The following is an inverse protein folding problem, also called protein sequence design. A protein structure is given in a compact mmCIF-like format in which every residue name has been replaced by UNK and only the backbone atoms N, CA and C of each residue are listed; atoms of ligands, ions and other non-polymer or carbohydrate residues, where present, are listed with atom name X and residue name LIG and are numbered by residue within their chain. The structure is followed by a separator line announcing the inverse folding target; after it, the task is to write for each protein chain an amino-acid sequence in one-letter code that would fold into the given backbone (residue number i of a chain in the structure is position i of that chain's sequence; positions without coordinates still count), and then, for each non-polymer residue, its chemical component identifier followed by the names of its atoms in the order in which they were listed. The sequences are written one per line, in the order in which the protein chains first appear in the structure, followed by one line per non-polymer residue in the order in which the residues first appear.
data_IF_394055734741
#
_entry.id   IF_394055734741
#
_cell.length_a   1.000
_cell.length_b   1.000
_cell.length_c   1.000
_cell.angle_alpha   90.00
_cell.angle_beta   90.00
_cell.angle_gamma   90.00
#
_symmetry.space_group_name_H-M   'P 1'
#
loop_
_entity.id
_entity.type
_entity.pdbx_description
1 polymer ?
2 polymer ?
3 polymer ?
4 non-polymer ?
5 water ?
#
loop_
_entity_poly.entity_id
_entity_poly.type
_entity_poly.pdbx_seq_one_letter_code
_entity_poly.pdbx_strand_id
2 'polydeoxyribonucleotide' '(DT)(DA)(DC)(DC)(DC)(DA)(DC)(DC)(DA)(DC)(DC)(DG)(DC)(DT)(DC)(DA)' ?
3 'polydeoxyribonucleotide' '(DT)(DG)(DA)(DG)(DC)(DG)(DG)(DT)(DG)(DG)(DT)(DT)(DG)(DG)(DT)' ?
#
# COMPACT_ATOMS: atom_id res chain seq x y z
N UNK A 1 14.78 11.19 6.22
CA UNK A 1 13.95 12.38 6.25
C UNK A 1 12.49 12.07 5.96
N UNK A 2 11.57 12.70 6.67
CA UNK A 2 11.87 13.73 7.66
C UNK A 2 12.10 13.10 9.01
N UNK A 3 13.29 13.31 9.56
CA UNK A 3 13.66 12.71 10.82
C UNK A 3 12.97 13.33 12.03
N UNK A 4 12.20 12.54 12.74
CA UNK A 4 11.55 13.01 13.94
C UNK A 4 10.14 13.43 13.68
N UNK A 5 9.68 13.22 12.47
CA UNK A 5 8.36 13.69 12.06
C UNK A 5 7.25 13.00 12.86
N UNK A 6 7.51 11.78 13.29
CA UNK A 6 6.49 10.96 13.95
C UNK A 6 6.28 11.36 15.41
N UNK A 7 7.24 12.10 15.95
CA UNK A 7 7.08 12.66 17.29
C UNK A 7 6.24 13.93 17.21
N UNK A 8 6.08 14.45 15.98
CA UNK A 8 5.30 15.65 15.76
C UNK A 8 3.90 15.34 15.28
N UNK A 9 3.78 14.59 14.18
CA UNK A 9 2.48 14.30 13.59
C UNK A 9 1.82 13.08 14.23
N UNK A 10 2.61 12.30 14.96
CA UNK A 10 2.12 11.05 15.53
C UNK A 10 2.69 9.85 14.82
N UNK A 11 2.58 8.68 15.43
CA UNK A 11 3.11 7.45 14.84
C UNK A 11 2.13 6.83 13.87
N UNK A 12 0.85 7.14 14.02
CA UNK A 12 -0.17 6.66 13.10
C UNK A 12 -1.02 5.51 13.63
N UNK A 13 -2.22 5.39 13.11
CA UNK A 13 -3.13 4.33 13.51
C UNK A 13 -2.72 2.97 12.93
N UNK A 14 -2.44 2.03 13.83
CA UNK A 14 -2.15 0.66 13.42
C UNK A 14 -3.47 -0.05 13.14
N UNK A 15 -3.62 -0.60 11.93
CA UNK A 15 -4.90 -1.16 11.52
C UNK A 15 -4.75 -2.36 10.58
N UNK A 16 -5.66 -3.32 10.73
CA UNK A 16 -5.70 -4.49 9.86
C UNK A 16 -5.99 -4.09 8.41
N UNK A 17 -5.16 -4.55 7.49
CA UNK A 17 -5.35 -4.26 6.07
C UNK A 17 -6.66 -4.88 5.59
N UNK A 18 -7.04 -6.00 6.21
CA UNK A 18 -8.31 -6.65 5.91
C UNK A 18 -9.47 -5.73 6.27
N UNK A 19 -9.37 -5.07 7.43
CA UNK A 19 -10.42 -4.16 7.86
C UNK A 19 -10.55 -2.97 6.91
N UNK A 20 -9.42 -2.39 6.51
CA UNK A 20 -9.41 -1.32 5.53
C UNK A 20 -10.06 -1.75 4.23
N UNK A 21 -9.75 -2.98 3.80
CA UNK A 21 -10.27 -3.51 2.56
C UNK A 21 -11.78 -3.73 2.61
N UNK A 22 -12.24 -4.42 3.65
CA UNK A 22 -13.65 -4.79 3.77
C UNK A 22 -14.54 -3.58 4.07
N UNK A 23 -14.04 -2.67 4.91
CA UNK A 23 -14.80 -1.47 5.24
C UNK A 23 -15.03 -0.59 4.02
N UNK A 24 -14.00 -0.46 3.18
CA UNK A 24 -14.12 0.32 1.96
C UNK A 24 -15.09 -0.34 0.98
N UNK A 25 -15.04 -1.65 0.89
CA UNK A 25 -15.92 -2.42 0.02
C UNK A 25 -17.38 -2.26 0.44
N UNK A 26 -17.60 -2.07 1.74
CA UNK A 26 -18.95 -1.86 2.26
C UNK A 26 -19.37 -0.40 2.11
N UNK A 27 -18.44 0.51 2.40
CA UNK A 27 -18.72 1.94 2.32
C UNK A 27 -18.86 2.43 0.88
N UNK A 28 -18.04 1.89 -0.02
CA UNK A 28 -17.96 2.42 -1.37
C UNK A 28 -18.45 1.46 -2.46
N UNK A 29 -18.89 0.27 -2.04
CA UNK A 29 -19.50 -0.71 -2.94
C UNK A 29 -18.58 -1.19 -4.05
N UNK A 30 -17.27 -1.08 -3.83
CA UNK A 30 -16.28 -1.63 -4.77
C UNK A 30 -14.95 -1.83 -4.04
N UNK A 31 -14.11 -2.75 -4.55
CA UNK A 31 -12.84 -3.06 -3.87
C UNK A 31 -11.89 -1.88 -3.75
N UNK A 32 -11.14 -1.85 -2.65
CA UNK A 32 -10.16 -0.81 -2.41
C UNK A 32 -9.10 -0.77 -3.50
N UNK A 33 -8.75 0.42 -3.95
CA UNK A 33 -7.69 0.62 -4.92
C UNK A 33 -6.48 1.23 -4.22
N UNK A 34 -5.34 0.54 -4.30
CA UNK A 34 -4.17 0.92 -3.53
C UNK A 34 -2.92 1.06 -4.39
N UNK A 35 -2.34 2.25 -4.40
CA UNK A 35 -1.07 2.48 -5.08
C UNK A 35 0.09 2.09 -4.17
N UNK A 36 0.95 1.20 -4.65
CA UNK A 36 2.05 0.69 -3.85
C UNK A 36 3.40 1.17 -4.39
N UNK A 37 4.07 2.00 -3.60
CA UNK A 37 5.43 2.43 -3.91
C UNK A 37 6.34 1.20 -3.96
N UNK A 38 6.91 0.96 -5.13
CA UNK A 38 7.70 -0.25 -5.35
C UNK A 38 8.98 -0.28 -4.50
N UNK A 39 9.33 0.88 -3.94
CA UNK A 39 10.55 1.01 -3.15
C UNK A 39 10.45 0.36 -1.77
N UNK A 40 9.23 -0.01 -1.37
CA UNK A 40 9.04 -0.60 -0.05
C UNK A 40 9.70 -1.96 0.07
N UNK A 41 9.78 -2.69 -1.03
CA UNK A 41 10.27 -4.08 -1.00
C UNK A 41 11.77 -4.16 -0.76
N UNK A 42 12.49 -3.13 -1.19
CA UNK A 42 13.95 -3.15 -1.26
C UNK A 42 14.68 -3.61 0.01
N UNK A 43 14.03 -3.47 1.16
CA UNK A 43 14.66 -3.90 2.41
C UNK A 43 13.85 -4.94 3.18
N UNK A 44 12.65 -5.26 2.67
CA UNK A 44 11.79 -6.20 3.37
C UNK A 44 11.92 -7.63 2.83
N UNK A 45 12.11 -7.75 1.51
CA UNK A 45 12.11 -9.07 0.89
C UNK A 45 13.51 -9.71 0.84
N UNK A 46 14.56 -8.89 0.92
CA UNK A 46 15.91 -9.44 0.96
C UNK A 46 16.30 -9.80 2.39
N UNK A 47 15.34 -10.36 3.12
CA UNK A 47 15.57 -10.89 4.45
C UNK A 47 15.12 -12.35 4.49
N UNK A 48 14.47 -12.78 3.41
CA UNK A 48 14.04 -14.16 3.27
C UNK A 48 15.19 -15.04 2.80
N UNK A 49 15.27 -16.25 3.34
CA UNK A 49 16.38 -17.15 3.05
C UNK A 49 15.90 -18.48 2.48
N UNK A 50 16.86 -19.31 2.06
CA UNK A 50 16.56 -20.63 1.55
C UNK A 50 15.98 -20.64 0.15
N UNK A 51 16.10 -21.78 -0.52
CA UNK A 51 15.50 -22.01 -1.82
C UNK A 51 16.02 -21.11 -2.93
N UNK A 52 15.31 -21.11 -4.05
CA UNK A 52 15.67 -20.29 -5.20
C UNK A 52 14.91 -18.97 -5.19
N UNK A 53 15.65 -17.87 -5.33
CA UNK A 53 15.08 -16.53 -5.40
C UNK A 53 14.07 -16.20 -4.29
N UNK A 54 14.51 -16.24 -3.01
CA UNK A 54 13.58 -15.97 -1.92
C UNK A 54 13.05 -14.53 -1.90
N UNK A 55 13.80 -13.59 -2.46
CA UNK A 55 13.38 -12.19 -2.49
C UNK A 55 12.09 -12.00 -3.28
N UNK A 56 12.04 -12.59 -4.46
CA UNK A 56 10.85 -12.50 -5.30
C UNK A 56 9.82 -13.53 -4.85
N UNK A 57 10.27 -14.51 -4.08
CA UNK A 57 9.36 -15.49 -3.49
C UNK A 57 8.50 -14.82 -2.44
N UNK A 58 9.11 -13.93 -1.67
CA UNK A 58 8.39 -13.12 -0.69
C UNK A 58 7.38 -12.23 -1.42
N UNK A 59 7.78 -11.72 -2.57
CA UNK A 59 6.92 -10.89 -3.41
C UNK A 59 5.72 -11.69 -3.89
N UNK A 60 5.95 -12.95 -4.23
CA UNK A 60 4.89 -13.85 -4.67
C UNK A 60 3.83 -14.03 -3.58
N UNK A 61 4.30 -14.22 -2.34
CA UNK A 61 3.40 -14.51 -1.22
C UNK A 61 2.57 -13.30 -0.80
N UNK A 62 3.14 -12.11 -0.91
CA UNK A 62 2.43 -10.90 -0.56
C UNK A 62 1.44 -10.52 -1.66
N UNK A 63 1.64 -11.09 -2.86
CA UNK A 63 0.70 -10.93 -3.95
C UNK A 63 -0.51 -11.84 -3.73
N UNK A 64 -0.25 -13.03 -3.20
CA UNK A 64 -1.31 -13.97 -2.86
C UNK A 64 -2.14 -13.42 -1.72
N UNK A 65 -1.47 -12.71 -0.81
CA UNK A 65 -2.15 -12.07 0.31
C UNK A 65 -3.04 -10.93 -0.18
N UNK A 66 -2.59 -10.25 -1.23
CA UNK A 66 -3.37 -9.17 -1.83
C UNK A 66 -4.63 -9.71 -2.49
N UNK A 67 -4.53 -10.90 -3.08
CA UNK A 67 -5.68 -11.57 -3.67
C UNK A 67 -6.70 -11.91 -2.59
N UNK A 68 -6.22 -12.46 -1.48
CA UNK A 68 -7.06 -12.85 -0.36
C UNK A 68 -7.79 -11.66 0.24
N UNK A 69 -7.21 -10.47 0.10
CA UNK A 69 -7.79 -9.25 0.64
C UNK A 69 -8.78 -8.62 -0.33
N UNK A 70 -8.68 -8.98 -1.61
CA UNK A 70 -9.56 -8.43 -2.62
C UNK A 70 -9.19 -7.02 -3.03
N UNK A 71 -7.95 -6.64 -2.75
CA UNK A 71 -7.45 -5.31 -3.10
C UNK A 71 -7.03 -5.26 -4.57
N UNK A 72 -7.39 -4.16 -5.25
CA UNK A 72 -6.90 -3.90 -6.59
C UNK A 72 -5.65 -3.02 -6.53
N UNK A 73 -4.47 -3.65 -6.63
CA UNK A 73 -3.24 -2.88 -6.43
C UNK A 73 -2.67 -2.34 -7.74
N UNK A 74 -1.98 -1.22 -7.66
CA UNK A 74 -1.17 -0.73 -8.78
C UNK A 74 0.22 -0.40 -8.27
N UNK A 75 1.21 -1.12 -8.80
CA UNK A 75 2.59 -0.98 -8.36
C UNK A 75 3.30 0.08 -9.19
N UNK A 76 3.79 1.12 -8.53
CA UNK A 76 4.42 2.24 -9.22
C UNK A 76 5.94 2.17 -9.15
N UNK A 77 6.58 2.21 -10.31
CA UNK A 77 8.03 2.15 -10.41
C UNK A 77 8.63 3.53 -10.63
N UNK A 78 9.86 3.74 -10.15
CA UNK A 78 10.55 5.02 -10.31
C UNK A 78 10.88 5.31 -11.76
N UNK A 79 10.86 6.59 -12.12
CA UNK A 79 11.26 7.02 -13.44
C UNK A 79 12.63 7.69 -13.38
N UNK A 80 13.19 8.04 -14.54
CA UNK A 80 14.51 8.65 -14.60
C UNK A 80 14.51 10.16 -14.32
N UNK A 81 13.34 10.78 -14.21
CA UNK A 81 13.26 12.21 -13.99
C UNK A 81 13.25 12.57 -12.51
N UNK A 82 14.17 11.97 -11.77
CA UNK A 82 14.31 12.26 -10.34
C UNK A 82 15.43 13.27 -10.12
N UNK A 83 15.14 14.34 -9.38
CA UNK A 83 16.08 15.46 -9.20
C UNK A 83 17.30 15.08 -8.37
N UNK A 96 18.33 -7.49 -4.41
CA UNK A 96 18.59 -7.20 -5.82
C UNK A 96 17.68 -7.98 -6.74
N UNK A 97 16.39 -7.66 -6.70
CA UNK A 97 15.39 -8.37 -7.50
C UNK A 97 15.10 -7.59 -8.77
N UNK A 98 14.95 -8.32 -9.88
CA UNK A 98 14.80 -7.71 -11.20
C UNK A 98 13.47 -7.00 -11.36
N UNK A 99 13.53 -5.79 -11.91
CA UNK A 99 12.33 -5.03 -12.24
C UNK A 99 11.51 -5.78 -13.28
N UNK A 100 12.20 -6.39 -14.24
CA UNK A 100 11.55 -7.16 -15.30
C UNK A 100 10.76 -8.34 -14.73
N UNK A 101 11.35 -9.05 -13.77
CA UNK A 101 10.70 -10.20 -13.16
C UNK A 101 9.51 -9.76 -12.30
N UNK A 102 9.68 -8.66 -11.58
CA UNK A 102 8.62 -8.10 -10.75
C UNK A 102 7.41 -7.76 -11.61
N UNK A 103 7.65 -7.08 -12.73
CA UNK A 103 6.59 -6.69 -13.64
C UNK A 103 5.94 -7.89 -14.31
N UNK A 104 6.75 -8.89 -14.66
CA UNK A 104 6.25 -10.13 -15.24
C UNK A 104 5.29 -10.81 -14.27
N UNK A 105 5.69 -10.86 -13.01
CA UNK A 105 4.90 -11.49 -11.96
C UNK A 105 3.63 -10.70 -11.66
N UNK A 106 3.74 -9.37 -11.75
CA UNK A 106 2.60 -8.48 -11.53
C UNK A 106 1.51 -8.75 -12.57
N UNK A 107 1.92 -9.00 -13.82
CA UNK A 107 0.96 -9.31 -14.88
C UNK A 107 0.31 -10.67 -14.69
N UNK A 108 1.11 -11.67 -14.30
CA UNK A 108 0.62 -13.02 -14.08
C UNK A 108 -0.47 -13.06 -13.02
N UNK A 109 -0.38 -12.16 -12.04
CA UNK A 109 -1.36 -12.10 -10.96
C UNK A 109 -2.58 -11.26 -11.34
N UNK A 110 -2.53 -10.64 -12.52
CA UNK A 110 -3.62 -9.81 -12.98
C UNK A 110 -3.58 -8.42 -12.38
N UNK A 111 -2.42 -8.07 -11.80
CA UNK A 111 -2.24 -6.76 -11.18
C UNK A 111 -1.74 -5.74 -12.19
N UNK A 112 -1.58 -4.49 -11.76
CA UNK A 112 -1.16 -3.42 -12.65
C UNK A 112 0.22 -2.88 -12.28
N UNK A 113 1.09 -2.77 -13.27
CA UNK A 113 2.37 -2.12 -13.10
C UNK A 113 2.36 -0.77 -13.79
N UNK A 114 2.86 0.25 -13.11
CA UNK A 114 2.83 1.61 -13.62
C UNK A 114 4.17 2.29 -13.45
N UNK A 115 4.70 2.86 -14.52
CA UNK A 115 5.98 3.56 -14.46
C UNK A 115 5.78 5.05 -14.27
N UNK A 116 6.22 5.57 -13.14
CA UNK A 116 6.24 7.00 -12.90
C UNK A 116 7.26 7.66 -13.81
N UNK A 117 7.05 8.93 -14.16
CA UNK A 117 8.09 9.65 -14.90
C UNK A 117 9.25 10.04 -13.98
N UNK A 118 8.93 10.31 -12.72
CA UNK A 118 9.94 10.65 -11.73
C UNK A 118 9.87 9.75 -10.51
N UNK A 119 9.80 10.36 -9.33
CA UNK A 119 9.74 9.60 -8.09
C UNK A 119 8.36 8.97 -7.89
N UNK A 120 8.34 7.69 -7.52
CA UNK A 120 7.11 6.92 -7.45
C UNK A 120 6.14 7.44 -6.39
N UNK A 121 6.68 7.88 -5.25
CA UNK A 121 5.82 8.35 -4.16
C UNK A 121 5.08 9.63 -4.53
N UNK A 122 5.69 10.44 -5.39
CA UNK A 122 5.04 11.64 -5.90
C UNK A 122 3.91 11.23 -6.83
N UNK A 123 4.17 10.21 -7.65
CA UNK A 123 3.17 9.69 -8.58
C UNK A 123 2.02 9.04 -7.84
N UNK A 124 2.34 8.27 -6.80
CA UNK A 124 1.33 7.62 -5.98
C UNK A 124 0.38 8.62 -5.34
N UNK A 125 0.95 9.68 -4.77
CA UNK A 125 0.16 10.74 -4.16
C UNK A 125 -0.72 11.43 -5.20
N UNK A 126 -0.19 11.58 -6.41
CA UNK A 126 -0.92 12.23 -7.50
C UNK A 126 -2.10 11.37 -7.94
N UNK A 127 -1.86 10.05 -8.03
CA UNK A 127 -2.90 9.10 -8.39
C UNK A 127 -4.06 9.15 -7.40
N UNK A 128 -3.74 9.27 -6.12
CA UNK A 128 -4.75 9.36 -5.07
C UNK A 128 -5.56 10.65 -5.19
N UNK A 129 -4.88 11.76 -5.47
CA UNK A 129 -5.54 13.04 -5.64
C UNK A 129 -6.49 13.03 -6.83
N UNK A 130 -6.14 12.25 -7.85
CA UNK A 130 -6.94 12.19 -9.07
C UNK A 130 -8.02 11.12 -8.98
N UNK A 131 -8.15 10.48 -7.82
CA UNK A 131 -9.19 9.49 -7.60
C UNK A 131 -8.95 8.19 -8.33
N UNK A 132 -7.70 7.94 -8.71
CA UNK A 132 -7.33 6.70 -9.38
C UNK A 132 -7.15 5.59 -8.34
N UNK A 133 -6.63 5.96 -7.18
CA UNK A 133 -6.53 5.02 -6.06
C UNK A 133 -7.12 5.66 -4.81
N UNK A 134 -7.45 4.84 -3.82
CA UNK A 134 -8.08 5.35 -2.60
C UNK A 134 -7.04 5.68 -1.53
N UNK A 135 -5.88 5.02 -1.61
CA UNK A 135 -4.82 5.26 -0.63
C UNK A 135 -3.45 4.89 -1.19
N UNK A 136 -2.41 5.26 -0.47
CA UNK A 136 -1.03 5.01 -0.91
C UNK A 136 -0.25 4.23 0.15
N UNK A 137 0.48 3.21 -0.31
CA UNK A 137 1.37 2.46 0.57
C UNK A 137 2.83 2.74 0.18
N UNK A 138 3.56 3.41 1.05
CA UNK A 138 4.92 3.83 0.73
C UNK A 138 5.90 3.66 1.88
N UNK A 139 7.17 3.98 1.63
CA UNK A 139 8.21 3.91 2.64
C UNK A 139 7.88 4.76 3.86
N UNK A 140 7.34 5.94 3.62
CA UNK A 140 7.16 6.92 4.69
C UNK A 140 6.01 7.88 4.47
N UNK A 141 6.19 9.11 4.93
CA UNK A 141 5.13 10.09 5.01
C UNK A 141 5.36 11.21 3.97
N UNK A 142 6.50 11.14 3.28
CA UNK A 142 6.81 12.06 2.18
C UNK A 142 5.65 12.23 1.20
N UNK A 143 4.83 11.19 1.06
CA UNK A 143 3.68 11.22 0.17
C UNK A 143 2.70 12.33 0.54
N UNK A 144 2.60 12.64 1.84
CA UNK A 144 1.73 13.71 2.30
C UNK A 144 2.16 15.05 1.71
N UNK A 145 3.48 15.25 1.61
CA UNK A 145 4.02 16.46 1.02
C UNK A 145 3.72 16.56 -0.48
N UNK A 146 3.43 15.42 -1.09
CA UNK A 146 3.12 15.39 -2.51
C UNK A 146 1.61 15.32 -2.77
N UNK A 147 0.82 15.53 -1.71
CA UNK A 147 -0.62 15.67 -1.86
C UNK A 147 -1.47 14.52 -1.37
N UNK A 148 -0.84 13.47 -0.83
CA UNK A 148 -1.57 12.31 -0.36
C UNK A 148 -2.44 12.65 0.85
N UNK A 149 -3.63 12.05 0.90
CA UNK A 149 -4.55 12.26 2.01
C UNK A 149 -4.53 11.08 2.98
N UNK A 150 -4.64 9.87 2.42
CA UNK A 150 -4.51 8.66 3.22
C UNK A 150 -3.28 7.87 2.79
N UNK A 151 -2.29 7.80 3.67
CA UNK A 151 -1.05 7.09 3.35
C UNK A 151 -0.78 5.96 4.34
N UNK A 152 -0.33 4.83 3.80
CA UNK A 152 -0.05 3.64 4.61
C UNK A 152 1.45 3.34 4.60
N UNK A 153 1.93 2.78 5.70
CA UNK A 153 3.33 2.37 5.79
C UNK A 153 3.49 1.17 6.72
N UNK A 154 4.65 0.52 6.62
CA UNK A 154 4.98 -0.61 7.49
C UNK A 154 3.95 -1.74 7.40
N UNK A 155 3.85 -2.34 6.22
CA UNK A 155 3.00 -3.51 6.03
C UNK A 155 3.71 -4.73 6.61
N UNK A 156 3.33 -5.11 7.83
CA UNK A 156 4.06 -6.16 8.53
C UNK A 156 3.22 -6.88 9.58
N UNK A 157 3.87 -7.75 10.35
CA UNK A 157 3.21 -8.55 11.36
C UNK A 157 2.74 -7.69 12.55
N UNK A 158 2.15 -8.34 13.54
CA UNK A 158 1.54 -7.63 14.66
C UNK A 158 1.61 -8.44 15.94
N UNK A 162 6.81 -11.47 15.41
CA UNK A 162 5.45 -11.59 14.94
C UNK A 162 5.23 -12.81 14.07
N UNK A 163 4.49 -12.63 12.99
CA UNK A 163 4.21 -13.72 12.06
C UNK A 163 3.72 -13.19 10.71
N UNK A 164 2.48 -13.54 10.34
CA UNK A 164 1.87 -13.09 9.08
C UNK A 164 1.68 -11.58 9.04
N UNK A 165 2.06 -10.95 7.92
CA UNK A 165 1.92 -9.49 7.73
C UNK A 165 0.47 -9.07 7.52
N UNK A 166 -0.21 -8.71 8.59
CA UNK A 166 -1.64 -8.45 8.53
C UNK A 166 -2.00 -6.97 8.66
N UNK A 167 -1.14 -6.19 9.33
CA UNK A 167 -1.48 -4.81 9.65
C UNK A 167 -0.63 -3.76 8.92
N UNK A 168 -1.13 -2.53 8.93
CA UNK A 168 -0.42 -1.38 8.35
C UNK A 168 -0.49 -0.21 9.31
N UNK A 169 0.25 0.86 9.01
CA UNK A 169 0.19 2.08 9.83
C UNK A 169 -0.39 3.23 9.02
N UNK A 170 -1.60 3.65 9.39
CA UNK A 170 -2.34 4.63 8.61
C UNK A 170 -2.14 6.06 9.11
N UNK A 171 -1.73 6.95 8.21
CA UNK A 171 -1.64 8.37 8.51
C UNK A 171 -2.68 9.15 7.71
N UNK A 172 -3.40 10.04 8.38
CA UNK A 172 -4.44 10.83 7.73
C UNK A 172 -4.05 12.30 7.67
N UNK A 173 -3.95 12.83 6.44
CA UNK A 173 -3.45 14.17 6.21
C UNK A 173 -4.32 15.27 6.83
N UNK A 174 -5.63 15.07 6.84
CA UNK A 174 -6.54 16.06 7.41
C UNK A 174 -6.41 16.09 8.92
N UNK A 175 -6.38 14.92 9.53
CA UNK A 175 -6.32 14.80 10.99
C UNK A 175 -4.98 15.31 11.54
N UNK A 176 -3.92 15.17 10.75
CA UNK A 176 -2.62 15.69 11.14
C UNK A 176 -2.64 17.22 11.13
N UNK A 177 -3.28 17.79 10.12
CA UNK A 177 -3.37 19.23 9.98
C UNK A 177 -4.29 19.86 11.03
N UNK A 178 -4.98 19.01 11.77
CA UNK A 178 -5.87 19.46 12.80
C UNK A 178 -5.30 19.14 14.15
N UNK A 179 -4.67 17.99 14.26
CA UNK A 179 -4.03 17.58 15.49
C UNK A 179 -3.02 18.57 15.97
N UNK A 180 -2.23 18.12 17.04
CA UNK A 180 -1.43 19.19 17.66
C UNK A 180 -0.36 19.80 16.79
N UNK A 181 0.13 19.11 15.79
CA UNK A 181 1.27 19.59 15.05
C UNK A 181 0.89 20.73 14.16
N UNK A 182 -0.34 20.71 13.71
CA UNK A 182 -0.80 21.64 12.71
C UNK A 182 -0.03 21.52 11.42
N UNK A 183 0.77 20.48 11.28
CA UNK A 183 1.49 20.24 10.04
C UNK A 183 0.54 19.86 8.90
N UNK A 184 0.41 20.73 7.92
CA UNK A 184 -0.29 20.39 6.69
C UNK A 184 0.74 20.15 5.61
N UNK A 185 0.30 20.10 4.35
CA UNK A 185 1.20 19.84 3.25
C UNK A 185 2.25 20.94 3.12
N UNK A 186 1.81 22.19 3.16
CA UNK A 186 2.71 23.31 2.96
C UNK A 186 3.47 23.64 4.24
N UNK A 187 3.01 23.10 5.36
CA UNK A 187 3.74 23.20 6.61
C UNK A 187 4.94 22.28 6.59
N UNK A 188 4.71 21.04 6.17
CA UNK A 188 5.77 20.03 6.11
C UNK A 188 6.80 20.36 5.04
N UNK A 189 6.38 21.05 3.98
CA UNK A 189 7.31 21.48 2.95
C UNK A 189 8.31 22.48 3.54
N UNK A 190 7.80 23.41 4.34
CA UNK A 190 8.65 24.38 5.03
C UNK A 190 9.59 23.68 6.01
N UNK A 191 9.07 22.68 6.71
CA UNK A 191 9.89 21.86 7.59
C UNK A 191 11.02 21.23 6.79
N UNK A 192 10.66 20.62 5.66
CA UNK A 192 11.64 20.03 4.77
C UNK A 192 12.51 21.11 4.11
N UNK A 193 11.98 22.33 4.04
CA UNK A 193 12.72 23.44 3.44
C UNK A 193 13.82 23.94 4.37
N UNK A 194 13.48 24.08 5.65
CA UNK A 194 14.41 24.62 6.63
C UNK A 194 15.28 23.53 7.26
N UNK A 195 14.65 22.45 7.71
CA UNK A 195 15.38 21.33 8.30
C UNK A 195 16.11 20.54 7.21
N UNK A 196 15.35 19.97 6.29
CA UNK A 196 15.91 19.31 5.12
C UNK A 196 16.64 18.02 5.39
N UNK A 197 17.94 18.13 5.64
CA UNK A 197 18.78 16.96 5.85
C UNK A 197 19.95 16.95 4.88
N UNK A 203 18.89 25.34 2.54
CA UNK A 203 18.81 24.60 3.78
C UNK A 203 19.53 25.30 4.92
N UNK A 204 18.84 25.49 6.04
CA UNK A 204 19.39 26.20 7.19
C UNK A 204 20.15 25.28 8.13
N UNK A 205 21.40 25.59 8.39
CA UNK A 205 22.15 24.76 9.32
C UNK A 205 21.66 25.08 10.70
N UNK A 206 21.91 24.21 11.65
CA UNK A 206 21.45 24.44 12.99
C UNK A 206 19.96 24.32 13.11
N UNK A 207 19.31 24.03 12.00
CA UNK A 207 17.87 23.88 11.99
C UNK A 207 17.56 22.56 11.32
N UNK A 208 16.72 21.74 11.90
CA UNK A 208 16.05 22.00 13.16
C UNK A 208 14.57 21.70 13.03
N UNK A 209 14.14 20.52 13.41
CA UNK A 209 12.73 20.16 13.24
C UNK A 209 11.80 20.89 14.18
N UNK A 210 12.24 21.07 15.40
CA UNK A 210 11.48 21.77 16.43
C UNK A 210 11.21 23.20 16.01
N UNK A 211 12.26 23.90 15.59
CA UNK A 211 12.15 25.28 15.17
C UNK A 211 11.36 25.40 13.86
N UNK A 212 11.62 24.49 12.93
CA UNK A 212 10.92 24.47 11.65
C UNK A 212 9.42 24.29 11.85
N UNK A 213 9.04 23.39 12.75
CA UNK A 213 7.65 23.16 13.07
C UNK A 213 7.02 24.41 13.68
N UNK A 214 7.79 25.12 14.48
CA UNK A 214 7.34 26.37 15.09
C UNK A 214 7.20 27.46 14.03
N UNK A 215 8.08 27.43 13.04
CA UNK A 215 8.01 28.38 11.93
C UNK A 215 6.78 28.11 11.09
N UNK A 216 6.50 26.82 10.88
CA UNK A 216 5.33 26.40 10.12
C UNK A 216 4.05 26.76 10.85
N UNK A 217 4.03 26.52 12.16
CA UNK A 217 2.86 26.81 12.98
C UNK A 217 2.53 28.30 12.97
N UNK A 218 3.56 29.12 12.82
CA UNK A 218 3.39 30.57 12.74
C UNK A 218 2.72 30.97 11.43
N UNK A 219 2.73 30.06 10.46
CA UNK A 219 2.04 30.27 9.20
C UNK A 219 2.97 30.71 8.08
N UNK A 220 4.27 30.57 8.28
CA UNK A 220 5.24 30.97 7.27
C UNK A 220 5.28 30.02 6.08
N UNK A 221 4.46 28.97 6.12
CA UNK A 221 4.43 27.97 5.08
C UNK A 221 3.61 28.36 3.86
N UNK A 222 3.50 29.66 3.59
CA UNK A 222 2.95 30.17 2.35
C UNK A 222 3.77 31.40 1.98
N UNK A 223 4.66 31.37 0.97
CA UNK A 223 4.85 30.39 -0.12
C UNK A 223 3.65 30.37 -1.06
N UNK A 224 3.27 31.56 -1.51
CA UNK A 224 2.31 31.72 -2.59
C UNK A 224 3.00 32.50 -3.70
N UNK A 225 4.13 31.95 -4.16
CA UNK A 225 5.06 32.65 -5.03
C UNK A 225 5.53 33.95 -4.38
N UNK A 234 9.70 38.98 -5.64
CA UNK A 234 10.28 39.62 -4.47
C UNK A 234 9.86 38.89 -3.19
N UNK A 235 10.36 37.67 -3.03
CA UNK A 235 10.01 36.84 -1.88
C UNK A 235 10.75 37.23 -0.62
N UNK A 236 11.73 38.12 -0.77
CA UNK A 236 12.61 38.48 0.34
C UNK A 236 11.87 39.23 1.45
N UNK A 237 10.65 39.70 1.18
CA UNK A 237 9.85 40.31 2.23
C UNK A 237 9.55 39.28 3.30
N UNK A 238 9.02 38.14 2.87
CA UNK A 238 8.71 37.02 3.76
C UNK A 238 9.95 36.51 4.48
N UNK A 239 11.05 36.39 3.75
CA UNK A 239 12.29 35.84 4.30
C UNK A 239 12.82 36.65 5.48
N UNK A 240 12.75 37.97 5.40
CA UNK A 240 13.25 38.81 6.49
C UNK A 240 12.19 39.05 7.56
N UNK A 241 11.02 38.44 7.41
CA UNK A 241 10.02 38.47 8.47
C UNK A 241 10.38 37.45 9.55
N UNK A 242 10.50 36.19 9.16
CA UNK A 242 10.84 35.14 10.13
C UNK A 242 12.29 35.25 10.56
N UNK A 243 13.14 35.82 9.70
CA UNK A 243 14.53 36.07 10.06
C UNK A 243 14.57 37.09 11.19
N UNK A 244 13.65 38.05 11.12
CA UNK A 244 13.45 39.00 12.20
C UNK A 244 12.79 38.32 13.40
N UNK A 245 11.91 37.37 13.10
CA UNK A 245 11.18 36.65 14.14
C UNK A 245 12.05 35.59 14.82
N UNK A 246 13.09 35.13 14.13
CA UNK A 246 13.97 34.11 14.69
C UNK A 246 14.96 34.69 15.69
N UNK A 247 15.30 35.97 15.53
CA UNK A 247 16.39 36.55 16.33
C UNK A 247 15.88 37.48 17.42
N UNK A 248 14.62 37.86 17.34
CA UNK A 248 14.05 38.72 18.34
C UNK A 248 12.92 37.99 19.02
N UNK A 249 12.21 37.17 18.25
CA UNK A 249 11.05 36.42 18.75
C UNK A 249 10.07 37.33 19.47
N UNK A 250 9.70 38.43 18.82
CA UNK A 250 8.79 39.40 19.42
C UNK A 250 7.34 38.92 19.32
N UNK A 251 7.04 38.11 18.31
CA UNK A 251 5.73 37.51 18.19
C UNK A 251 5.64 36.29 19.09
N UNK A 252 6.79 35.78 19.52
CA UNK A 252 6.85 34.64 20.40
C UNK A 252 6.53 33.34 19.70
N UNK A 253 6.94 33.23 18.43
CA UNK A 253 6.68 32.03 17.64
C UNK A 253 7.58 30.88 18.05
N UNK A 254 8.53 31.15 18.94
CA UNK A 254 9.52 30.14 19.33
C UNK A 254 9.72 30.09 20.84
N UNK A 255 10.29 28.98 21.32
CA UNK A 255 10.66 28.85 22.73
C UNK A 255 11.73 29.87 23.10
N UNK A 256 12.75 29.98 22.24
CA UNK A 256 13.84 30.92 22.46
C UNK A 256 14.15 31.71 21.19
N UNK A 257 15.09 32.63 21.29
CA UNK A 257 15.55 33.37 20.13
C UNK A 257 16.69 32.60 19.47
N UNK A 258 16.93 32.87 18.19
CA UNK A 258 17.99 32.16 17.46
C UNK A 258 18.82 33.11 16.62
N UNK A 259 19.77 33.79 17.27
CA UNK A 259 20.68 34.69 16.56
C UNK A 259 21.89 33.92 16.04
N UNK A 260 21.95 32.63 16.34
CA UNK A 260 23.04 31.77 15.89
C UNK A 260 22.70 31.15 14.53
N UNK A 261 21.44 30.79 14.35
CA UNK A 261 20.93 30.38 13.06
C UNK A 261 21.08 31.50 12.03
N UNK A 262 21.97 31.32 11.06
CA UNK A 262 22.07 32.31 9.98
C UNK A 262 21.86 31.71 8.59
N UNK A 263 20.99 32.38 7.86
CA UNK A 263 20.29 31.80 6.71
C UNK A 263 20.99 32.09 5.39
N UNK A 264 21.22 31.07 4.59
CA UNK A 264 21.85 31.27 3.30
C UNK A 264 21.03 32.17 2.38
N UNK A 265 21.63 32.63 1.30
CA UNK A 265 20.93 33.50 0.37
C UNK A 265 20.15 32.67 -0.60
N UNK A 266 20.74 31.57 -1.05
CA UNK A 266 20.05 30.70 -1.97
C UNK A 266 18.73 30.33 -1.37
N UNK A 267 18.75 29.94 -0.10
CA UNK A 267 17.53 29.68 0.60
C UNK A 267 16.71 30.95 0.57
N UNK A 268 15.31 30.91 0.52
CA UNK A 268 14.71 29.58 0.31
C UNK A 268 14.87 29.18 -1.13
N UNK A 269 15.47 28.03 -1.39
CA UNK A 269 15.65 27.60 -2.77
C UNK A 269 14.32 27.29 -3.41
N UNK A 270 14.08 27.80 -4.60
CA UNK A 270 12.75 27.70 -5.17
C UNK A 270 12.61 26.54 -6.09
N UNK A 271 13.70 25.98 -6.58
CA UNK A 271 13.62 24.72 -7.26
C UNK A 271 13.06 23.71 -6.27
N UNK A 272 13.58 23.75 -5.05
CA UNK A 272 13.18 22.82 -4.00
C UNK A 272 11.70 23.01 -3.67
N UNK A 273 11.26 24.26 -3.64
CA UNK A 273 9.88 24.57 -3.26
C UNK A 273 8.85 23.91 -4.17
N UNK A 274 9.10 23.92 -5.47
CA UNK A 274 8.09 23.44 -6.40
C UNK A 274 8.41 22.03 -6.88
N UNK A 275 9.55 21.50 -6.42
CA UNK A 275 9.77 20.07 -6.45
C UNK A 275 8.70 19.36 -5.62
N UNK A 276 8.23 20.07 -4.60
CA UNK A 276 7.12 19.58 -3.79
C UNK A 276 5.80 20.14 -4.25
N UNK A 277 5.77 21.41 -4.66
CA UNK A 277 4.49 22.04 -5.00
C UNK A 277 3.89 21.47 -6.31
N UNK A 278 4.74 21.29 -7.33
CA UNK A 278 4.40 20.57 -8.58
C UNK A 278 5.53 19.61 -8.92
N UNK A 279 5.53 18.41 -8.30
CA UNK A 279 6.50 17.36 -8.63
C UNK A 279 6.27 16.83 -10.04
N UNK A 280 7.31 16.35 -10.70
CA UNK A 280 7.15 15.78 -12.03
C UNK A 280 6.33 14.49 -11.93
N UNK A 281 5.14 14.52 -12.51
CA UNK A 281 4.22 13.39 -12.49
C UNK A 281 3.60 13.17 -13.87
N UNK A 282 2.78 12.14 -13.98
CA UNK A 282 2.16 11.79 -15.26
C UNK A 282 1.36 12.92 -15.87
N UNK A 283 1.30 12.95 -17.20
CA UNK A 283 0.53 13.94 -17.92
C UNK A 283 -0.96 13.75 -17.65
N UNK A 284 -1.76 14.80 -17.90
CA UNK A 284 -3.22 14.67 -17.82
C UNK A 284 -3.74 13.52 -18.69
N UNK A 285 -3.14 13.34 -19.85
CA UNK A 285 -3.54 12.30 -20.79
C UNK A 285 -3.32 10.90 -20.20
N UNK A 286 -2.22 10.73 -19.46
CA UNK A 286 -1.93 9.47 -18.80
C UNK A 286 -2.96 9.19 -17.70
N UNK A 287 -3.34 10.24 -16.97
CA UNK A 287 -4.31 10.14 -15.89
C UNK A 287 -5.65 9.61 -16.40
N UNK A 288 -6.16 10.21 -17.48
CA UNK A 288 -7.43 9.79 -18.04
C UNK A 288 -7.33 8.40 -18.68
N UNK A 289 -6.13 8.04 -19.13
CA UNK A 289 -5.90 6.70 -19.64
C UNK A 289 -6.03 5.69 -18.52
N UNK A 290 -5.40 5.98 -17.39
CA UNK A 290 -5.49 5.13 -16.20
C UNK A 290 -6.91 5.09 -15.68
N UNK A 291 -7.61 6.22 -15.79
CA UNK A 291 -8.95 6.38 -15.25
C UNK A 291 -9.95 5.41 -15.90
N UNK A 292 -9.66 5.00 -17.13
CA UNK A 292 -10.51 4.06 -17.85
C UNK A 292 -9.96 2.63 -17.82
N UNK A 293 -8.65 2.50 -17.62
CA UNK A 293 -8.01 1.19 -17.74
C UNK A 293 -7.65 0.54 -16.40
N UNK A 294 -7.78 1.28 -15.31
CA UNK A 294 -7.53 0.73 -13.98
C UNK A 294 -8.75 0.90 -13.09
N UNK A 295 -9.18 -0.18 -12.41
CA UNK A 295 -8.61 -1.54 -12.41
C UNK A 295 -8.81 -2.28 -13.72
N UNK A 296 -7.84 -3.14 -14.09
CA UNK A 296 -7.92 -3.93 -15.32
C UNK A 296 -8.90 -5.10 -15.18
N UNK A 297 -9.19 -5.78 -16.27
CA UNK A 297 -10.01 -6.98 -16.23
C UNK A 297 -9.23 -8.11 -15.57
N UNK A 298 -8.92 -7.93 -14.30
CA UNK A 298 -8.02 -8.80 -13.55
C UNK A 298 -8.36 -10.28 -13.65
N UNK A 299 -7.40 -11.06 -14.14
CA UNK A 299 -7.53 -12.50 -14.15
C UNK A 299 -6.17 -13.15 -13.91
N UNK A 300 -6.11 -14.03 -12.92
CA UNK A 300 -4.87 -14.70 -12.56
C UNK A 300 -4.48 -15.73 -13.62
N UNK A 301 -3.32 -15.54 -14.22
CA UNK A 301 -2.80 -16.48 -15.21
C UNK A 301 -2.24 -17.71 -14.50
N UNK A 302 -3.06 -18.77 -14.43
CA UNK A 302 -2.67 -19.99 -13.74
C UNK A 302 -1.50 -20.69 -14.41
N UNK A 303 -1.66 -21.00 -15.70
CA UNK A 303 -0.61 -21.66 -16.47
C UNK A 303 0.65 -20.81 -16.51
N UNK A 304 0.47 -19.50 -16.53
CA UNK A 304 1.59 -18.57 -16.50
C UNK A 304 2.32 -18.65 -15.17
N UNK A 305 1.56 -18.73 -14.09
CA UNK A 305 2.15 -18.85 -12.76
C UNK A 305 2.87 -20.18 -12.56
N UNK A 306 2.32 -21.24 -13.15
CA UNK A 306 2.93 -22.56 -13.03
C UNK A 306 4.32 -22.58 -13.65
N UNK A 307 4.46 -21.91 -14.79
CA UNK A 307 5.75 -21.87 -15.47
C UNK A 307 6.74 -20.97 -14.74
N UNK A 308 6.23 -19.86 -14.21
CA UNK A 308 7.08 -18.93 -13.46
C UNK A 308 7.67 -19.58 -12.22
N UNK A 309 6.81 -20.25 -11.45
CA UNK A 309 7.24 -20.89 -10.20
C UNK A 309 8.18 -22.06 -10.44
N UNK A 310 7.98 -22.75 -11.56
CA UNK A 310 8.88 -23.84 -11.95
C UNK A 310 10.25 -23.27 -12.28
N UNK A 311 10.25 -22.21 -13.07
CA UNK A 311 11.48 -21.56 -13.53
C UNK A 311 12.23 -20.85 -12.41
N UNK A 312 11.49 -20.12 -11.57
CA UNK A 312 12.12 -19.22 -10.61
C UNK A 312 12.32 -19.82 -9.22
N UNK A 313 11.40 -20.68 -8.79
CA UNK A 313 11.46 -21.24 -7.44
C UNK A 313 11.91 -22.70 -7.45
N UNK A 314 12.08 -23.26 -8.63
CA UNK A 314 12.31 -24.69 -8.82
C UNK A 314 11.17 -25.52 -8.23
N UNK A 315 9.96 -24.97 -8.28
CA UNK A 315 8.77 -25.73 -7.95
C UNK A 315 8.47 -26.67 -9.12
N UNK A 316 9.30 -27.70 -9.26
CA UNK A 316 9.24 -28.58 -10.41
C UNK A 316 8.36 -29.80 -10.18
N UNK A 317 7.86 -30.35 -11.28
CA UNK A 317 7.14 -31.63 -11.27
C UNK A 317 5.90 -31.58 -10.38
N UNK A 318 5.37 -32.75 -10.04
CA UNK A 318 4.14 -32.85 -9.26
C UNK A 318 4.19 -32.18 -7.88
N UNK A 319 5.31 -32.31 -7.14
CA UNK A 319 5.35 -31.59 -5.86
C UNK A 319 5.25 -30.07 -6.03
N UNK A 320 5.87 -29.54 -7.07
CA UNK A 320 5.85 -28.12 -7.34
C UNK A 320 4.48 -27.63 -7.78
N UNK A 321 3.75 -28.50 -8.47
CA UNK A 321 2.40 -28.18 -8.91
C UNK A 321 1.46 -28.10 -7.71
N UNK A 322 1.54 -29.12 -6.85
CA UNK A 322 0.73 -29.19 -5.65
C UNK A 322 1.01 -27.99 -4.73
N UNK A 323 2.29 -27.62 -4.65
CA UNK A 323 2.71 -26.49 -3.83
C UNK A 323 2.05 -25.19 -4.30
N UNK A 324 2.00 -24.99 -5.61
CA UNK A 324 1.36 -23.82 -6.18
C UNK A 324 -0.14 -23.82 -5.91
N UNK A 325 -0.76 -24.99 -6.08
CA UNK A 325 -2.18 -25.16 -5.83
C UNK A 325 -2.58 -24.73 -4.43
N UNK A 326 -1.88 -25.28 -3.44
CA UNK A 326 -2.17 -25.02 -2.03
C UNK A 326 -2.06 -23.53 -1.69
N UNK A 327 -0.99 -22.90 -2.15
CA UNK A 327 -0.73 -21.50 -1.84
C UNK A 327 -1.70 -20.55 -2.56
N UNK A 328 -2.01 -20.86 -3.81
CA UNK A 328 -2.79 -19.96 -4.65
C UNK A 328 -4.30 -20.06 -4.46
N UNK A 329 -4.77 -21.24 -4.04
CA UNK A 329 -6.21 -21.53 -4.00
C UNK A 329 -7.06 -20.53 -3.17
N UNK A 330 -6.65 -20.20 -1.94
CA UNK A 330 -7.54 -19.32 -1.15
C UNK A 330 -7.73 -17.93 -1.75
N UNK A 331 -6.63 -17.31 -2.19
CA UNK A 331 -6.70 -15.99 -2.79
C UNK A 331 -7.49 -16.02 -4.09
N UNK A 332 -7.31 -17.09 -4.86
CA UNK A 332 -8.04 -17.29 -6.11
C UNK A 332 -9.54 -17.42 -5.84
N UNK A 333 -9.87 -17.96 -4.68
CA UNK A 333 -11.27 -18.11 -4.26
C UNK A 333 -11.89 -16.75 -3.93
N UNK A 334 -11.20 -15.98 -3.11
CA UNK A 334 -11.64 -14.62 -2.78
C UNK A 334 -11.75 -13.78 -4.04
N UNK A 335 -10.73 -13.85 -4.88
CA UNK A 335 -10.66 -13.06 -6.11
C UNK A 335 -11.84 -13.33 -7.03
N UNK A 336 -12.29 -14.58 -7.09
CA UNK A 336 -13.38 -14.95 -7.99
C UNK A 336 -14.75 -14.66 -7.40
N UNK A 337 -14.83 -14.52 -6.08
CA UNK A 337 -16.08 -14.11 -5.44
C UNK A 337 -16.45 -12.70 -5.90
N UNK A 338 -15.52 -11.78 -5.74
CA UNK A 338 -15.73 -10.38 -6.10
C UNK A 338 -15.97 -10.20 -7.61
N UNK A 339 -15.39 -11.08 -8.41
CA UNK A 339 -15.44 -10.91 -9.86
C UNK A 339 -16.80 -11.26 -10.47
N UNK A 340 -17.71 -11.77 -9.64
CA UNK A 340 -19.09 -11.91 -10.08
C UNK A 340 -19.91 -10.76 -9.51
N UNK A 341 -19.20 -9.73 -9.09
CA UNK A 341 -19.84 -8.55 -8.60
C UNK A 341 -19.05 -7.35 -9.08
N UNK A 356 -25.06 -24.90 -10.27
CA UNK A 356 -25.00 -23.98 -9.14
C UNK A 356 -23.56 -23.55 -8.87
N UNK A 357 -23.39 -22.32 -8.40
CA UNK A 357 -22.06 -21.77 -8.15
C UNK A 357 -21.50 -22.24 -6.81
N UNK A 358 -21.62 -23.54 -6.55
CA UNK A 358 -20.89 -24.18 -5.48
C UNK A 358 -19.52 -24.60 -6.03
N UNK A 359 -19.24 -24.11 -7.24
CA UNK A 359 -17.96 -24.30 -7.89
C UNK A 359 -16.87 -23.48 -7.20
N UNK A 360 -17.28 -22.69 -6.22
CA UNK A 360 -16.35 -21.90 -5.43
C UNK A 360 -16.29 -22.40 -4.00
N UNK A 361 -17.44 -22.37 -3.32
CA UNK A 361 -17.52 -22.77 -1.92
C UNK A 361 -18.33 -24.06 -1.75
N UNK A 362 -17.71 -25.07 -1.16
CA UNK A 362 -18.36 -26.35 -0.95
C UNK A 362 -19.23 -26.36 0.30
N UNK A 363 -18.93 -25.45 1.24
CA UNK A 363 -19.68 -25.37 2.47
C UNK A 363 -19.13 -24.37 3.48
N UNK A 364 -19.95 -24.06 4.48
CA UNK A 364 -19.56 -23.15 5.56
C UNK A 364 -19.79 -23.86 6.89
N UNK A 365 -18.93 -23.59 7.89
CA UNK A 365 -18.97 -24.35 9.13
C UNK A 365 -18.80 -23.52 10.40
N UNK A 366 -18.33 -22.29 10.27
CA UNK A 366 -18.10 -21.44 11.45
C UNK A 366 -18.09 -19.96 11.14
N UNK A 367 -18.16 -19.15 12.20
CA UNK A 367 -18.06 -17.70 12.12
C UNK A 367 -17.13 -17.19 13.21
N UNK A 368 -16.38 -16.14 12.91
CA UNK A 368 -15.47 -15.56 13.90
C UNK A 368 -15.25 -14.08 13.65
N UNK A 369 -14.86 -13.37 14.70
CA UNK A 369 -14.44 -11.98 14.59
C UNK A 369 -13.04 -11.84 15.19
N UNK A 370 -12.06 -12.39 14.47
CA UNK A 370 -10.69 -12.49 14.97
C UNK A 370 -10.02 -11.12 15.10
N UNK A 371 -9.07 -11.03 16.02
CA UNK A 371 -8.38 -9.76 16.28
C UNK A 371 -7.42 -9.40 15.15
N UNK A 372 -6.98 -10.40 14.40
CA UNK A 372 -6.03 -10.18 13.31
C UNK A 372 -6.66 -9.35 12.20
N UNK A 373 -7.98 -9.34 12.14
CA UNK A 373 -8.71 -8.57 11.15
C UNK A 373 -9.47 -7.42 11.81
N UNK A 374 -9.11 -7.15 13.07
CA UNK A 374 -9.82 -6.18 13.90
C UNK A 374 -11.31 -6.50 13.93
N UNK A 375 -11.63 -7.76 14.26
CA UNK A 375 -13.00 -8.25 14.39
C UNK A 375 -13.82 -8.11 13.11
N UNK A 376 -13.20 -8.34 11.97
CA UNK A 376 -13.93 -8.40 10.71
C UNK A 376 -14.54 -9.79 10.56
N UNK A 377 -15.89 -9.86 10.52
CA UNK A 377 -16.64 -11.12 10.45
C UNK A 377 -16.19 -12.02 9.31
N UNK A 378 -15.72 -13.22 9.65
CA UNK A 378 -15.28 -14.18 8.65
C UNK A 378 -16.03 -15.51 8.81
N UNK A 379 -16.18 -16.23 7.70
CA UNK A 379 -16.82 -17.54 7.73
C UNK A 379 -15.81 -18.62 7.35
N UNK A 380 -15.84 -19.72 8.09
CA UNK A 380 -14.96 -20.86 7.80
C UNK A 380 -15.49 -21.59 6.56
N UNK A 381 -14.72 -21.50 5.48
CA UNK A 381 -15.17 -21.94 4.16
C UNK A 381 -14.40 -23.13 3.63
N UNK A 382 -15.10 -24.08 3.02
CA UNK A 382 -14.47 -25.26 2.43
C UNK A 382 -14.48 -25.19 0.90
N UNK A 383 -13.51 -25.86 0.28
CA UNK A 383 -13.32 -25.82 -1.17
C UNK A 383 -12.31 -26.87 -1.61
N UNK A 384 -12.33 -27.21 -2.89
CA UNK A 384 -11.34 -28.13 -3.43
C UNK A 384 -10.28 -27.35 -4.20
N UNK A 385 -9.07 -27.25 -3.62
CA UNK A 385 -7.95 -26.46 -4.15
C UNK A 385 -7.64 -26.73 -5.62
N UNK A 386 -7.40 -28.00 -5.97
CA UNK A 386 -7.04 -28.35 -7.35
C UNK A 386 -8.20 -28.11 -8.31
N UNK A 387 -9.42 -28.37 -7.85
CA UNK A 387 -10.61 -28.12 -8.67
C UNK A 387 -10.78 -26.63 -8.91
N UNK A 388 -10.41 -25.83 -7.93
CA UNK A 388 -10.60 -24.38 -7.98
C UNK A 388 -9.48 -23.69 -8.77
N UNK A 389 -8.26 -24.17 -8.60
CA UNK A 389 -7.12 -23.62 -9.34
C UNK A 389 -7.17 -24.07 -10.79
N UNK A 390 -7.60 -25.32 -11.01
CA UNK A 390 -7.75 -25.83 -12.35
C UNK A 390 -6.48 -26.42 -12.92
N UNK A 391 -5.61 -26.90 -12.05
CA UNK A 391 -4.42 -27.62 -12.47
C UNK A 391 -4.51 -29.08 -12.07
N UNK A 392 -4.06 -29.96 -12.95
CA UNK A 392 -4.04 -31.38 -12.64
C UNK A 392 -2.61 -31.83 -12.36
N UNK A 393 -2.31 -32.12 -11.09
CA UNK A 393 -0.98 -32.58 -10.66
C UNK A 393 -0.56 -33.88 -11.35
N UNK A 394 -1.50 -34.52 -12.04
CA UNK A 394 -1.23 -35.78 -12.71
C UNK A 394 -0.39 -35.66 -13.98
N UNK A 395 -0.63 -34.61 -14.76
CA UNK A 395 0.12 -34.41 -16.00
C UNK A 395 1.54 -33.92 -15.75
N UNK A 396 1.94 -33.93 -14.48
CA UNK A 396 3.32 -33.65 -14.11
C UNK A 396 3.95 -34.89 -13.48
N UNK A 397 5.26 -35.08 -13.69
CA UNK A 397 5.97 -36.28 -13.21
C UNK A 397 5.99 -36.42 -11.69
N UNK A 398 5.83 -37.65 -11.21
CA UNK A 398 5.91 -37.93 -9.78
C UNK A 398 7.35 -38.20 -9.36
N UNK A 399 7.73 -37.67 -8.21
CA UNK A 399 9.09 -37.84 -7.70
C UNK A 399 9.14 -38.93 -6.63
N UNK A 430 -0.85 -38.28 6.29
CA UNK A 430 -0.08 -37.10 6.65
C UNK A 430 -0.25 -35.92 5.67
N UNK A 431 0.12 -36.12 4.38
CA UNK A 431 0.37 -34.93 3.55
C UNK A 431 -0.86 -34.20 3.06
N UNK A 432 -0.65 -33.34 2.07
CA UNK A 432 -1.69 -32.49 1.51
C UNK A 432 -2.23 -33.05 0.20
N UNK A 433 -3.55 -33.23 0.14
CA UNK A 433 -4.21 -33.69 -1.07
C UNK A 433 -5.05 -32.57 -1.67
N UNK A 434 -4.63 -32.06 -2.83
CA UNK A 434 -5.31 -30.93 -3.49
C UNK A 434 -6.72 -31.28 -3.96
N UNK A 435 -7.07 -32.56 -3.92
CA UNK A 435 -8.39 -33.00 -4.36
C UNK A 435 -9.36 -33.18 -3.20
N UNK A 436 -8.84 -33.20 -1.98
CA UNK A 436 -9.67 -33.21 -0.78
C UNK A 436 -9.99 -31.77 -0.35
N UNK A 437 -11.09 -31.59 0.40
CA UNK A 437 -11.49 -30.25 0.85
C UNK A 437 -10.49 -29.55 1.76
N UNK A 438 -10.20 -28.30 1.46
CA UNK A 438 -9.38 -27.46 2.33
C UNK A 438 -10.27 -26.42 3.01
N UNK A 439 -9.77 -25.81 4.08
CA UNK A 439 -10.56 -24.81 4.80
C UNK A 439 -9.87 -23.45 4.79
N UNK A 440 -10.67 -22.38 4.82
CA UNK A 440 -10.13 -21.03 4.82
C UNK A 440 -11.12 -20.03 5.40
N UNK A 441 -10.61 -19.07 6.18
CA UNK A 441 -11.42 -17.97 6.68
C UNK A 441 -11.53 -16.88 5.62
N UNK A 442 -12.73 -16.65 5.13
CA UNK A 442 -12.98 -15.60 4.15
C UNK A 442 -13.96 -14.58 4.73
N UNK A 443 -13.66 -13.29 4.56
CA UNK A 443 -14.55 -12.21 5.01
C UNK A 443 -16.00 -12.40 4.56
N UNK A 444 -16.91 -12.37 5.52
CA UNK A 444 -18.34 -12.59 5.30
C UNK A 444 -18.92 -11.71 4.21
N UNK A 445 -18.47 -10.46 4.17
CA UNK A 445 -18.93 -9.50 3.17
C UNK A 445 -18.65 -9.97 1.75
N UNK A 446 -17.42 -10.43 1.51
CA UNK A 446 -17.02 -10.92 0.20
C UNK A 446 -17.85 -12.15 -0.19
N UNK A 447 -18.13 -13.00 0.79
CA UNK A 447 -18.91 -14.22 0.56
C UNK A 447 -20.36 -13.91 0.20
N UNK A 448 -20.96 -12.94 0.89
CA UNK A 448 -22.32 -12.52 0.60
C UNK A 448 -22.40 -11.98 -0.82
N UNK A 449 -21.35 -11.29 -1.24
CA UNK A 449 -21.27 -10.74 -2.59
C UNK A 449 -21.15 -11.83 -3.65
N UNK A 450 -20.30 -12.83 -3.38
CA UNK A 450 -19.99 -13.84 -4.36
C UNK A 450 -20.83 -15.11 -4.31
N UNK A 451 -21.13 -15.58 -3.10
CA UNK A 451 -21.93 -16.79 -2.93
C UNK A 451 -23.06 -16.58 -1.93
N UNK A 452 -24.04 -15.73 -2.29
CA UNK A 452 -25.08 -15.28 -1.36
C UNK A 452 -26.02 -16.40 -0.89
N UNK A 453 -26.29 -17.37 -1.75
CA UNK A 453 -27.21 -18.45 -1.41
C UNK A 453 -26.62 -19.38 -0.36
N UNK A 454 -25.34 -19.72 -0.50
CA UNK A 454 -24.67 -20.59 0.44
C UNK A 454 -24.58 -19.97 1.83
N UNK A 455 -24.46 -18.65 1.88
CA UNK A 455 -24.35 -17.93 3.14
C UNK A 455 -25.70 -17.89 3.87
N UNK A 456 -26.77 -17.71 3.11
CA UNK A 456 -28.11 -17.66 3.68
C UNK A 456 -28.51 -19.01 4.27
N UNK A 457 -28.11 -20.08 3.60
CA UNK A 457 -28.38 -21.43 4.10
C UNK A 457 -27.63 -21.69 5.40
N UNK A 458 -26.40 -21.19 5.47
CA UNK A 458 -25.59 -21.29 6.67
C UNK A 458 -26.23 -20.50 7.81
N UNK A 459 -26.68 -19.30 7.50
CA UNK A 459 -27.42 -18.49 8.47
C UNK A 459 -28.74 -19.17 8.82
N UNK A 460 -29.37 -19.83 7.85
CA UNK A 460 -30.63 -20.50 8.09
C UNK A 460 -30.47 -21.72 8.99
N UNK A 461 -29.50 -22.57 8.68
CA UNK A 461 -29.24 -23.76 9.48
C UNK A 461 -28.84 -23.46 10.91
N UNK A 462 -28.35 -22.26 11.14
CA UNK A 462 -27.82 -21.90 12.45
C UNK A 462 -28.81 -21.13 13.32
N UNK A 463 -30.03 -20.95 12.83
CA UNK A 463 -31.08 -20.38 13.68
C UNK A 463 -32.01 -21.50 14.14
N UNK A 464 -31.50 -22.73 14.08
CA UNK A 464 -32.25 -23.91 14.48
C UNK A 464 -31.72 -24.48 15.78
X LIG D 1 10.99 7.00 -3.66
X LIG E 1 10.93 9.09 1.33
#
# INVERSE_FOLDING_TARGET
GIKGIYKEIGSGERISLCKLAIDHLEQHNRPLRLAIDMAIWQFQIQAARGGSNPAIRTLFYRFVRLLSLGIHPIFVFDGPNKPIFKRNRRSGTGNGVSTAMAKRLIRLFGFTAHDAPGEAEAECAYLEQQGIVDAVLSEDVDTIMFGSRVTLRDWSSEGSKGGPPTHVTLHDAKKIAEGPSGLDREGMVLVALMSGGDYLPDGIPGCGIKVACQAAKAGFGKELCRIKRADKEAITEWKQRLLHELRTNESGFFRTKHKALEIPENFPNMEVLRYYTHPVVSSPATIERLRQEFPPSSTVDIAGLREFTRETFDWTFRPGAIKLIKVLAPGLLVQRCLDRYVSGPRIDDPDLKKKEESTLVKGISMRREHFSTDATPELRVSFIPAELVGLDPGQEPEVQVEAFGRSGLALNSDDEFDEDISSSQKAPKKPFDPWQPDLAWVPETILKLGVPVTVEDWEEGQRS
MN MN
MN MN
#
